data_IF_945394302836
#
_entry.id   IF_945394302836
#
_cell.length_a   1.000
_cell.length_b   1.000
_cell.length_c   1.000
_cell.angle_alpha   90.00
_cell.angle_beta   90.00
_cell.angle_gamma   90.00
#
_symmetry.space_group_name_H-M   'P 1'
#
loop_
_entity.id
_entity.type
_entity.pdbx_description
1 polymer ?
#
# COMPACT_ATOMS: atom_id res chain seq x y z
N UNK A 1 26.02 -27.97 -15.59
CA UNK A 1 24.16 -28.03 -16.05
C UNK A 1 23.68 -27.98 -15.21
N UNK A 2 23.41 -28.71 -13.77
CA UNK A 2 22.28 -28.60 -12.84
C UNK A 2 22.09 -26.88 -12.40
N UNK A 3 23.25 -26.08 -12.09
CA UNK A 3 23.17 -24.71 -10.95
C UNK A 3 23.09 -24.28 -11.95
N UNK A 4 23.01 -23.42 -13.52
CA UNK A 4 22.43 -22.94 -14.41
C UNK A 4 21.20 -23.52 -14.85
N UNK A 5 20.50 -24.42 -14.47
CA UNK A 5 19.00 -24.38 -14.59
C UNK A 5 18.12 -24.30 -14.03
N UNK A 6 18.83 -24.02 -12.20
CA UNK A 6 17.78 -23.65 -11.08
C UNK A 6 18.10 -22.07 -11.44
N UNK A 7 19.12 -21.70 -11.92
CA UNK A 7 19.80 -20.14 -11.60
C UNK A 7 18.14 -19.26 -12.37
N UNK A 8 18.39 -20.23 -13.90
CA UNK A 8 17.31 -19.93 -15.14
C UNK A 8 16.13 -19.82 -14.14
N UNK A 9 15.50 -21.18 -13.86
CA UNK A 9 14.18 -21.45 -13.48
C UNK A 9 13.90 -20.20 -12.20
N UNK A 10 14.37 -20.15 -11.81
CA UNK A 10 14.84 -18.90 -10.18
C UNK A 10 14.41 -17.75 -10.77
N UNK A 11 14.96 -17.17 -12.00
CA UNK A 11 15.16 -15.52 -12.62
C UNK A 11 13.77 -15.91 -13.20
N UNK A 12 13.00 -16.63 -13.86
CA UNK A 12 11.80 -17.12 -14.31
C UNK A 12 10.61 -16.58 -13.50
N UNK A 13 10.88 -17.28 -12.70
CA UNK A 13 9.77 -17.34 -11.30
C UNK A 13 10.12 -15.60 -10.71
N UNK A 14 10.52 -15.14 -10.56
CA UNK A 14 11.34 -14.14 -10.36
C UNK A 14 10.74 -12.79 -11.35
N UNK A 15 11.23 -13.08 -12.57
CA UNK A 15 10.00 -12.47 -13.49
C UNK A 15 8.95 -13.04 -13.59
N UNK A 16 8.49 -13.57 -13.59
CA UNK A 16 6.71 -14.08 -13.48
C UNK A 16 6.32 -13.22 -12.60
N UNK A 17 6.67 -13.48 -11.11
CA UNK A 17 6.39 -12.57 -9.58
C UNK A 17 6.33 -11.17 -10.21
N UNK A 18 7.26 -10.40 -10.46
CA UNK A 18 7.40 -9.33 -10.75
C UNK A 18 6.22 -8.81 -11.93
N UNK A 19 6.14 -9.94 -13.10
CA UNK A 19 5.24 -9.11 -13.88
C UNK A 19 3.93 -9.54 -13.55
N UNK A 20 3.57 -10.61 -12.80
CA UNK A 20 2.45 -10.64 -12.59
C UNK A 20 1.93 -10.02 -11.18
N UNK A 21 2.49 -9.33 -10.38
CA UNK A 21 2.23 -8.52 -9.72
C UNK A 21 1.96 -7.26 -9.75
N UNK A 22 3.04 -6.84 -11.18
CA UNK A 22 2.66 -5.35 -11.71
C UNK A 22 1.18 -5.52 -12.72
N UNK A 23 1.55 -6.42 -13.25
CA UNK A 23 0.49 -6.06 -14.70
C UNK A 23 -1.41 -7.06 -13.93
N UNK A 24 -0.89 -7.61 -13.33
CA UNK A 24 -2.10 -8.03 -12.92
C UNK A 24 -2.81 -7.44 -11.56
N UNK A 25 -2.12 -6.63 -10.68
CA UNK A 25 -2.51 -6.07 -9.61
C UNK A 25 -2.69 -4.70 -9.96
N UNK A 26 -1.60 -4.01 -10.94
CA UNK A 26 -1.22 -2.66 -10.38
C UNK A 26 -0.70 -2.19 -11.80
N UNK A 27 -0.75 -1.19 -12.46
CA UNK A 27 -0.33 -0.74 -13.82
C UNK A 27 0.56 0.43 -13.32
N UNK A 28 1.59 0.63 -12.65
CA UNK A 28 2.19 1.92 -12.50
C UNK A 28 2.61 2.51 -13.57
N UNK A 29 2.83 3.95 -13.23
CA UNK A 29 3.35 4.60 -14.36
C UNK A 29 5.10 4.37 -14.76
N UNK A 30 5.15 4.02 -16.33
CA UNK A 30 6.30 3.89 -16.20
C UNK A 30 7.71 4.04 -15.43
N UNK A 31 7.76 5.37 -15.05
CA UNK A 31 8.64 5.50 -14.29
C UNK A 31 8.96 4.78 -13.04
N UNK A 32 7.39 4.89 -12.09
CA UNK A 32 7.35 4.14 -10.42
C UNK A 32 7.30 2.85 -11.19
N UNK A 33 7.20 2.11 -12.12
CA UNK A 33 7.36 0.53 -12.55
C UNK A 33 8.86 0.27 -12.75
N UNK A 34 9.68 0.77 -13.26
CA UNK A 34 11.26 0.99 -13.52
C UNK A 34 11.70 0.73 -11.96
N UNK A 35 11.11 2.01 -10.94
CA UNK A 35 11.59 1.94 -9.87
C UNK A 35 11.56 0.59 -8.83
N UNK A 36 10.35 0.07 -9.03
CA UNK A 36 10.09 -0.76 -8.70
C UNK A 36 10.90 -1.98 -8.83
N UNK A 37 11.09 -1.69 -10.51
CA UNK A 37 11.72 -3.43 -10.61
C UNK A 37 13.23 -3.45 -10.54
N UNK A 38 13.59 -2.19 -10.44
CA UNK A 38 15.23 -2.19 -10.16
C UNK A 38 15.30 -2.16 -8.50
N UNK A 39 14.34 -1.79 -7.86
CA UNK A 39 14.55 -1.93 -6.59
C UNK A 39 14.35 -3.55 -5.72
N UNK A 40 13.32 -4.04 -7.01
CA UNK A 40 13.30 -5.92 -6.44
C UNK A 40 14.03 -6.12 -7.31
N UNK A 41 15.43 -5.97 -7.83
CA UNK A 41 16.31 -6.35 -8.83
C UNK A 41 17.55 -6.36 -8.25
N UNK A 42 17.48 -5.31 -6.91
CA UNK A 42 18.90 -4.75 -6.15
C UNK A 42 18.46 -5.33 -5.11
N UNK A 43 17.29 -5.55 -4.49
CA UNK A 43 17.27 -6.09 -3.21
C UNK A 43 17.23 -7.66 -2.90
N UNK A 44 19.12 -7.96 -2.40
CA UNK A 44 18.97 -9.57 -2.14
C UNK A 44 17.70 -9.71 -1.13
N UNK A 45 17.37 -9.64 -0.09
CA UNK A 45 16.17 -9.46 1.08
C UNK A 45 14.67 -10.01 0.18
N UNK A 46 14.47 -9.47 -0.63
CA UNK A 46 13.33 -9.70 -1.17
C UNK A 46 13.19 -10.91 -1.90
N UNK A 47 14.75 -11.70 -2.42
CA UNK A 47 13.61 -12.89 -2.49
C UNK A 47 13.14 -13.89 -1.77
N UNK A 48 13.60 -13.41 -0.33
CA UNK A 48 13.14 -14.30 0.70
C UNK A 48 11.12 -14.55 0.34
N UNK A 49 10.72 -13.57 -0.01
CA UNK A 49 8.99 -13.21 -0.03
C UNK A 49 8.63 -13.81 -1.64
N UNK A 50 9.81 -14.35 -2.20
CA UNK A 50 9.30 -14.99 -4.12
C UNK A 50 8.40 -15.98 -3.56
N UNK A 51 8.12 -17.25 -2.74
CA UNK A 51 7.88 -18.15 -2.82
C UNK A 51 6.30 -18.28 -2.53
N UNK A 52 6.07 -17.39 -1.43
CA UNK A 52 4.90 -16.60 -0.69
C UNK A 52 4.32 -16.19 -2.18
N UNK A 53 4.81 -15.12 -2.81
CA UNK A 53 4.68 -14.59 -3.90
C UNK A 53 3.81 -15.09 -4.54
N UNK A 54 4.79 -16.28 -5.24
CA UNK A 54 4.37 -16.97 -6.53
C UNK A 54 2.70 -18.17 -6.22
N UNK A 55 2.78 -18.34 -4.84
CA UNK A 55 1.78 -19.41 -4.32
C UNK A 55 0.62 -18.29 -4.44
N UNK A 56 0.62 -16.99 -3.61
CA UNK A 56 -0.23 -15.82 -3.51
C UNK A 56 -1.45 -16.18 -5.12
N UNK A 57 -0.06 -15.84 -6.20
CA UNK A 57 -0.66 -15.58 -7.50
C UNK A 57 -1.28 -17.03 -8.11
N UNK A 58 -0.50 -18.18 -8.02
CA UNK A 58 -0.92 -19.03 -8.50
C UNK A 58 -2.68 -19.60 -7.83
N UNK A 59 -2.93 -19.13 -6.95
CA UNK A 59 -4.19 -19.71 -6.02
C UNK A 59 -5.16 -18.59 -6.24
N UNK A 60 -4.45 -16.78 -6.95
CA UNK A 60 -5.71 -16.16 -7.67
C UNK A 60 -6.12 -16.61 -8.84
N UNK A 61 -5.14 -17.38 -9.55
CA UNK A 61 -5.55 -17.34 -11.08
C UNK A 61 -6.38 -18.92 -10.89
N UNK A 62 -7.47 -19.19 -10.31
CA UNK A 62 -7.97 -19.94 -10.38
C UNK A 62 -7.63 -21.62 -10.40
N UNK A 63 -6.73 -22.60 -10.40
CA UNK A 63 -6.37 -23.90 -10.31
C UNK A 63 -6.88 -24.47 -9.25
N UNK A 64 -6.87 -24.53 -8.03
CA UNK A 64 -7.34 -24.85 -6.67
C UNK A 64 -8.16 -23.93 -5.66
N UNK A 65 -9.94 -24.01 -5.88
CA UNK A 65 -10.74 -23.40 -5.02
C UNK A 65 -10.77 -23.94 -3.60
N UNK A 66 -10.31 -25.36 -3.34
CA UNK A 66 -10.80 -26.01 -2.09
C UNK A 66 -9.19 -26.04 -1.50
N UNK A 67 -9.01 -24.86 -0.43
CA UNK A 67 -8.04 -25.00 0.36
C UNK A 67 -8.12 -26.15 1.44
N UNK A 68 -7.65 -27.12 1.57
CA UNK A 68 -7.25 -27.54 3.37
C UNK A 68 -7.00 -26.76 3.93
N UNK A 69 -7.43 -26.21 5.14
CA UNK A 69 -7.19 -25.40 6.28
C UNK A 69 -5.97 -25.63 7.01
N UNK A 70 -5.31 -27.00 6.77
CA UNK A 70 -3.86 -27.17 7.19
C UNK A 70 -2.61 -26.67 6.28
N UNK A 71 -3.25 -26.34 4.76
CA UNK A 71 -2.52 -25.44 3.94
C UNK A 71 -1.99 -24.21 4.45
N UNK A 72 -3.41 -23.36 5.10
CA UNK A 72 -3.59 -22.26 5.26
C UNK A 72 -2.58 -21.91 6.88
N UNK A 73 -2.80 -22.93 7.34
CA UNK A 73 -1.89 -22.61 8.81
C UNK A 73 -0.75 -23.34 8.30
N UNK A 74 0.15 -23.94 7.59
CA UNK A 74 1.19 -23.61 7.02
C UNK A 74 1.94 -22.33 6.85
N UNK A 75 1.02 -21.51 5.48
CA UNK A 75 1.69 -20.55 5.08
C UNK A 75 1.39 -18.87 6.23
N UNK A 76 0.83 -19.21 7.14
CA UNK A 76 1.14 -18.13 8.43
C UNK A 76 2.17 -18.63 9.35
N UNK A 77 2.59 -19.67 9.39
CA UNK A 77 3.65 -20.19 10.14
C UNK A 77 4.69 -19.93 8.88
N UNK A 78 5.48 -19.91 7.92
CA UNK A 78 6.16 -19.61 6.85
C UNK A 78 6.17 -17.80 7.21
N UNK A 79 4.81 -16.94 7.05
CA UNK A 79 4.77 -15.21 7.25
C UNK A 79 5.84 -15.32 8.89
N UNK A 80 5.21 -16.01 9.83
CA UNK A 80 5.83 -15.55 11.03
C UNK A 80 7.09 -15.69 11.01
N UNK A 81 7.85 -17.16 10.43
CA UNK A 81 8.89 -17.51 10.30
C UNK A 81 9.77 -16.02 9.17
N UNK A 82 9.62 -15.40 8.56
CA UNK A 82 9.97 -14.81 7.61
C UNK A 82 10.19 -13.30 8.50
N UNK A 83 8.90 -12.92 9.07
CA UNK A 83 8.79 -11.89 10.06
C UNK A 83 9.57 -11.81 11.68
N UNK A 84 9.93 -12.97 11.89
CA UNK A 84 11.29 -13.26 12.50
C UNK A 84 12.24 -12.99 12.19
N UNK A 85 12.85 -13.55 10.74
CA UNK A 85 13.94 -13.37 10.14
C UNK A 85 14.29 -11.85 9.87
N UNK A 86 13.19 -11.25 9.66
CA UNK A 86 13.56 -9.77 8.64
C UNK A 86 13.58 -8.96 10.11
N UNK A 87 13.05 -9.59 10.94
CA UNK A 87 13.10 -8.62 12.69
C UNK A 87 14.82 -8.87 12.97
N UNK A 88 14.97 -10.22 12.95
CA UNK A 88 16.55 -10.39 13.59
C UNK A 88 17.62 -10.31 12.36
N UNK A 89 17.36 -9.93 11.02
CA UNK A 89 18.33 -9.26 10.13
C UNK A 89 18.29 -7.58 10.41
N UNK A 90 17.09 -6.96 10.69
CA UNK A 90 17.10 -5.82 10.88
C UNK A 90 17.79 -4.89 12.47
N UNK A 91 17.96 -5.90 13.62
CA UNK A 91 18.36 -5.48 14.40
C UNK A 91 20.18 -5.93 14.41
N UNK A 92 20.61 -6.88 13.60
CA UNK A 92 21.77 -7.03 13.54
C UNK A 92 22.18 -5.63 12.76
N UNK A 93 21.39 -5.10 11.89
CA UNK A 93 21.69 -3.83 11.34
C UNK A 93 21.12 -2.49 11.67
N UNK A 94 21.48 -2.09 13.08
CA UNK A 94 20.41 -0.70 13.24
C UNK A 94 21.68 0.82 13.16
N UNK A 95 23.37 0.52 12.51
CA UNK A 95 24.08 1.46 12.09
C UNK A 95 23.98 1.58 10.45
N UNK A 96 23.16 1.16 9.56
CA UNK A 96 22.85 1.12 8.10
C UNK A 96 22.82 2.36 7.45
N UNK A 97 23.21 2.37 6.84
CA UNK A 97 22.96 3.58 5.43
C UNK A 97 21.57 4.62 5.17
N UNK A 98 21.11 5.67 4.80
CA UNK A 98 20.25 6.11 5.01
C UNK A 98 19.14 5.19 3.23
N UNK A 99 19.82 4.45 2.65
CA UNK A 99 19.39 3.92 1.29
C UNK A 99 18.82 2.57 1.86
N UNK A 100 19.78 1.98 2.96
CA UNK A 100 19.26 0.71 3.43
C UNK A 100 17.56 0.92 4.27
N UNK A 101 17.36 1.96 4.94
CA UNK A 101 16.26 2.27 5.19
C UNK A 101 15.23 1.98 4.41
N UNK A 102 15.36 2.42 3.40
CA UNK A 102 14.32 2.49 2.31
C UNK A 102 14.08 1.01 2.32
N UNK A 103 14.84 0.14 1.41
CA UNK A 103 14.73 -1.29 1.18
C UNK A 103 14.70 -1.90 2.71
N UNK A 104 15.03 -1.80 3.98
CA UNK A 104 14.57 -2.08 5.21
C UNK A 104 12.65 -2.36 5.54
N UNK A 105 12.26 -0.62 5.26
CA UNK A 105 10.66 -0.51 4.84
C UNK A 105 9.96 -1.42 3.88
N UNK A 106 10.51 -1.60 2.75
CA UNK A 106 10.20 -1.86 1.87
C UNK A 106 9.76 -3.64 2.14
N UNK A 107 10.80 -4.41 2.75
CA UNK A 107 10.78 -5.36 3.37
C UNK A 107 9.44 -5.66 4.09
N UNK A 108 9.22 -4.82 5.37
CA UNK A 108 8.58 -4.78 6.48
C UNK A 108 6.98 -4.87 5.78
N UNK A 109 7.00 -4.08 4.54
CA UNK A 109 5.75 -3.73 4.13
C UNK A 109 4.84 -5.04 3.19
N UNK A 110 6.12 -5.76 2.89
CA UNK A 110 5.97 -7.11 2.23
C UNK A 110 5.48 -7.92 3.21
N UNK A 111 5.92 -8.16 4.66
CA UNK A 111 5.28 -8.83 5.61
C UNK A 111 4.02 -8.66 5.90
N UNK A 112 3.86 -7.07 6.10
CA UNK A 112 2.62 -6.30 6.52
C UNK A 112 1.87 -7.05 5.03
N UNK A 113 1.97 -6.92 4.09
CA UNK A 113 0.99 -7.51 2.75
C UNK A 113 0.18 -8.87 2.76
N UNK A 114 1.59 -9.88 2.96
CA UNK A 114 1.30 -11.24 3.59
C UNK A 114 0.51 -11.71 4.19
N UNK A 115 0.14 -11.01 5.25
CA UNK A 115 -0.42 -11.15 6.44
C UNK A 115 -1.84 -10.42 6.34
N UNK A 116 -2.13 -9.03 5.99
CA UNK A 116 -3.29 -8.77 5.43
C UNK A 116 -3.76 -10.09 4.28
N UNK A 117 -3.00 -10.49 3.43
CA UNK A 117 -3.70 -11.37 2.53
C UNK A 117 -3.83 -12.85 2.65
N UNK A 118 -3.33 -13.14 3.87
CA UNK A 118 -3.18 -14.72 4.06
C UNK A 118 -3.11 -15.15 5.70
N UNK A 119 -3.06 -14.18 6.18
CA UNK A 119 -3.18 -14.15 7.88
C UNK A 119 -4.54 -13.70 8.57
N UNK A 120 -4.29 -12.44 8.95
CA UNK A 120 -6.12 -11.61 9.08
C UNK A 120 -5.20 -10.24 9.13
N UNK A 121 -6.59 -9.27 9.30
CA UNK A 121 -6.58 -8.03 9.33
C UNK A 121 -5.90 -7.64 10.58
N UNK A 122 -6.22 -8.18 11.89
CA UNK A 122 -5.26 -7.60 12.93
C UNK A 122 -4.14 -8.04 13.19
N UNK A 123 -3.64 -8.98 13.02
CA UNK A 123 -2.34 -9.42 12.68
C UNK A 123 -1.44 -8.87 11.22
N UNK A 124 -2.19 -7.87 10.13
CA UNK A 124 -1.21 -7.24 9.37
C UNK A 124 -1.49 -6.01 10.08
N UNK A 125 -2.61 -5.36 10.99
CA UNK A 125 -2.11 -4.17 11.53
C UNK A 125 -1.15 -3.94 12.72
N UNK A 126 -1.07 -5.07 13.44
CA UNK A 126 0.02 -5.35 14.20
C UNK A 126 1.05 -5.14 13.49
N UNK A 127 1.68 -6.00 12.27
CA UNK A 127 2.92 -5.75 11.65
C UNK A 127 3.17 -3.61 10.99
N UNK A 128 1.91 -3.65 10.97
CA UNK A 128 2.30 -2.34 10.12
C UNK A 128 2.58 -1.26 11.06
N UNK A 129 2.05 -1.34 12.63
CA UNK A 129 2.22 -0.35 13.68
C UNK A 129 4.12 -0.54 13.80
N UNK A 130 4.36 -1.92 13.89
CA UNK A 130 6.03 -2.07 13.87
C UNK A 130 6.58 -1.16 12.60
N UNK A 131 6.29 -0.96 11.43
CA UNK A 131 7.13 -0.27 10.18
C UNK A 131 6.69 1.51 10.64
N UNK A 132 5.92 2.08 11.62
CA UNK A 132 5.92 2.93 11.53
C UNK A 132 6.99 4.34 11.86
N UNK A 133 8.42 3.74 12.99
CA UNK A 133 9.24 3.88 13.04
C UNK A 133 10.17 4.66 12.15
N UNK A 134 10.23 3.70 11.24
CA UNK A 134 10.97 3.88 9.44
C UNK A 134 10.25 4.75 8.87
N UNK A 135 9.13 4.68 8.48
CA UNK A 135 8.43 5.62 7.60
C UNK A 135 8.43 7.16 8.48
N UNK A 136 8.46 7.13 9.57
CA UNK A 136 8.58 8.86 10.11
C UNK A 136 10.20 9.02 9.53
N UNK A 137 10.88 7.76 9.78
CA UNK A 137 12.44 8.50 9.98
C UNK A 137 12.53 8.92 8.06
N UNK A 138 11.72 8.26 7.26
CA UNK A 138 12.44 8.60 5.94
C UNK A 138 11.81 9.81 5.46
N UNK A 139 10.35 10.32 6.39
CA UNK A 139 9.64 11.16 5.63
C UNK A 139 10.04 12.03 6.74
N UNK A 140 10.58 12.45 7.69
CA UNK A 140 11.93 13.14 8.27
C UNK A 140 12.62 13.73 7.74
N UNK A 141 13.29 12.79 6.48
CA UNK A 141 14.62 12.81 6.06
C UNK A 141 14.20 13.69 4.43
N UNK A 142 12.68 13.74 4.26
CA UNK A 142 12.26 14.84 3.07
C UNK A 142 11.69 16.38 3.65
N UNK A 143 11.93 16.97 3.78
CA UNK A 143 11.15 18.15 3.77
C UNK A 143 9.75 18.49 2.99
N UNK A 144 10.38 18.50 1.90
CA UNK A 144 9.03 18.15 0.75
C UNK A 144 7.80 17.35 1.62
N UNK A 145 7.95 16.38 2.18
CA UNK A 145 6.78 15.97 2.76
C UNK A 145 5.87 16.14 3.83
N UNK A 146 6.80 17.35 4.41
CA UNK A 146 5.66 18.43 5.30
C UNK A 146 5.18 19.24 5.51
N UNK A 147 4.19 19.69 6.38
CA UNK A 147 3.17 20.30 5.99
C UNK A 147 3.14 21.03 7.42
N UNK A 148 2.99 22.58 7.23
CA UNK A 148 2.86 22.85 8.81
C UNK A 148 1.23 23.84 8.86
N UNK A 149 0.74 23.68 9.94
CA UNK A 149 -0.43 23.84 9.95
C UNK A 149 -0.28 25.55 10.80
N UNK A 150 -1.57 25.85 10.48
CA UNK A 150 -1.95 26.84 11.26
C UNK A 150 -1.67 27.37 12.57
N UNK A 151 -1.11 26.14 13.55
CA UNK A 151 -0.82 26.31 15.06
C UNK A 151 0.72 26.14 14.94
N UNK A 152 1.46 26.18 14.05
CA UNK A 152 2.82 25.89 14.61
C UNK A 152 3.75 24.14 14.04
N UNK A 153 2.13 23.46 14.31
CA UNK A 153 2.66 21.76 13.87
C UNK A 153 3.04 21.27 12.67
N UNK A 154 4.42 20.89 13.19
CA UNK A 154 4.87 20.23 11.62
C UNK A 154 3.81 18.61 11.54
N UNK A 155 3.24 18.12 10.45
CA UNK A 155 2.45 17.11 9.98
C UNK A 155 2.96 16.62 9.01
N UNK A 156 2.78 15.28 8.50
CA UNK A 156 2.80 14.78 7.00
C UNK A 156 1.99 15.14 6.38
N UNK A 157 2.37 15.68 5.08
CA UNK A 157 1.45 16.00 4.11
C UNK A 157 0.11 14.48 3.84
N UNK A 158 -0.76 14.35 3.86
CA UNK A 158 -1.33 12.78 2.85
C UNK A 158 -0.66 12.80 2.09
N UNK A 159 -1.00 13.98 0.83
CA UNK A 159 -0.99 13.89 -0.62
C UNK A 159 0.17 13.78 -1.28
N UNK A 160 0.94 14.37 -0.53
CA UNK A 160 2.77 14.32 -1.03
C UNK A 160 3.27 13.42 -0.22
N UNK A 161 2.64 12.45 0.64
CA UNK A 161 3.28 11.21 1.20
C UNK A 161 2.79 10.25 -0.06
N UNK A 162 1.36 10.50 -0.10
CA UNK A 162 0.70 9.14 -1.20
C UNK A 162 1.24 9.12 -2.26
N UNK A 163 1.78 10.77 -3.07
CA UNK A 163 2.10 10.82 -4.36
C UNK A 163 4.07 10.85 -4.60
N UNK A 164 4.92 10.46 -3.50
CA UNK A 164 5.88 11.02 -3.53
C UNK A 164 6.42 9.76 -4.42
N UNK A 165 7.47 9.81 -4.84
CA UNK A 165 8.07 8.97 -5.76
C UNK A 165 8.61 7.78 -5.15
N UNK A 166 8.76 7.66 -3.63
CA UNK A 166 9.18 6.75 -2.84
C UNK A 166 7.85 5.47 -3.08
N UNK A 167 7.60 4.58 -3.29
CA UNK A 167 6.96 3.80 -3.24
C UNK A 167 6.57 3.07 -2.01
N UNK A 168 7.43 2.88 -1.30
CA UNK A 168 7.60 2.86 0.51
C UNK A 168 6.61 3.33 0.91
N UNK A 169 6.39 4.76 0.65
CA UNK A 169 6.10 5.42 1.61
C UNK A 169 4.55 5.79 0.93
N UNK A 170 4.22 5.83 -0.43
CA UNK A 170 2.71 5.52 -0.90
C UNK A 170 2.26 4.32 -0.11
N UNK A 171 2.99 3.31 0.12
CA UNK A 171 2.31 1.23 0.34
C UNK A 171 2.04 1.65 1.81
N UNK A 172 3.23 2.65 2.59
CA UNK A 172 2.51 2.92 4.06
C UNK A 172 1.25 3.85 4.05
N UNK A 173 1.14 4.51 3.45
CA UNK A 173 -0.44 5.67 3.62
C UNK A 173 -1.25 4.94 3.34
N UNK A 174 -1.56 4.10 2.21
CA UNK A 174 -2.75 3.33 1.98
C UNK A 174 -2.75 2.53 2.89
N UNK A 175 -1.84 1.55 3.62
CA UNK A 175 -2.24 0.20 4.28
C UNK A 175 -2.67 1.17 5.50
N UNK A 176 -2.23 2.34 6.28
CA UNK A 176 -2.88 3.23 7.14
C UNK A 176 -3.85 3.35 6.83
N UNK A 177 -4.22 4.14 6.10
CA UNK A 177 -5.79 4.69 5.61
C UNK A 177 -6.68 4.01 5.66
N UNK A 178 -6.41 1.90 4.94
CA UNK A 178 -7.53 1.38 4.67
C UNK A 178 -7.56 0.68 6.08
N UNK A 179 -6.36 0.21 6.60
CA UNK A 179 -6.60 -0.29 7.98
C UNK A 179 -7.47 0.32 9.10
N UNK A 180 -7.25 2.24 9.09
CA UNK A 180 -7.89 2.49 10.14
C UNK A 180 -9.89 2.52 9.53
N UNK A 181 -9.63 2.79 8.29
CA UNK A 181 -11.32 2.84 7.91
C UNK A 181 -11.52 1.21 8.01
N UNK A 182 -10.98 -0.17 8.06
CA UNK A 182 -11.59 -0.82 7.87
C UNK A 182 -12.23 -1.63 9.35
N UNK A 183 -10.42 -1.61 10.29
CA UNK A 183 -10.38 -1.66 11.70
C UNK A 183 -11.86 -1.02 12.48
N UNK A 184 -11.94 0.24 12.08
CA UNK A 184 -12.45 1.55 12.91
C UNK A 184 -11.27 1.94 13.98
N UNK A 185 -10.14 1.85 13.39
CA UNK A 185 -8.82 2.16 14.12
C UNK A 185 -8.69 3.53 14.17
N UNK A 186 -7.90 4.75 14.76
CA UNK A 186 -6.93 5.69 14.78
C UNK A 186 -5.77 5.37 13.41
N UNK A 187 -5.62 6.40 12.57
CA UNK A 187 -4.27 6.24 11.64
C UNK A 187 -2.89 6.34 12.35
N UNK A 188 -1.89 5.99 12.24
CA UNK A 188 -0.77 5.59 12.83
C UNK A 188 -0.20 6.96 12.53
N UNK A 189 -0.31 7.50 11.58
CA UNK A 189 0.09 8.66 11.19
C UNK A 189 -0.92 10.44 11.37
N UNK A 190 -0.50 11.16 11.74
CA UNK A 190 -1.01 12.15 12.10
C UNK A 190 -0.95 13.15 10.94
N UNK A 191 -1.96 12.83 9.55
CA UNK A 191 -1.53 13.98 8.32
C UNK A 191 -2.08 14.87 8.37
N UNK A 192 -2.16 15.91 7.83
CA UNK A 192 -2.42 16.89 7.06
C UNK A 192 -2.76 16.90 5.42
N UNK A 193 -3.38 17.65 5.21
CA UNK A 193 -4.38 17.48 3.75
C UNK A 193 -3.97 19.14 3.13
N UNK A 194 -3.60 19.14 1.97
CA UNK A 194 -3.36 20.79 0.96
C UNK A 194 -4.86 20.82 0.64
N UNK A 195 -5.40 21.94 0.88
CA UNK A 195 -6.48 22.20 0.03
C UNK A 195 -6.79 22.25 -1.56
N UNK A 196 -5.71 21.46 -2.26
CA UNK A 196 -5.89 21.57 -3.69
C UNK A 196 -5.57 20.16 -3.73
N UNK A 197 -6.71 19.70 -4.21
CA UNK A 197 -6.79 17.99 -4.78
C UNK A 197 -5.70 17.93 -6.06
N UNK A 198 -4.36 17.04 -5.23
CA UNK A 198 -3.64 16.17 -6.89
C UNK A 198 -5.04 15.32 -7.52
N UNK A 199 -4.63 15.98 -8.71
CA UNK A 199 -5.37 15.20 -9.48
C UNK A 199 -4.93 13.84 -10.08
N UNK A 200 -3.74 13.40 -9.53
CA UNK A 200 -2.99 12.04 -9.86
C UNK A 200 -3.65 10.61 -9.27
N UNK A 201 -3.61 9.68 -10.35
CA UNK A 201 -4.25 8.62 -10.58
C UNK A 201 -3.16 7.66 -9.88
N UNK A 202 -3.22 6.95 -8.78
CA UNK A 202 -2.01 5.76 -8.74
C UNK A 202 -2.54 4.33 -8.94
N UNK A 203 -2.16 4.13 -10.03
CA UNK A 203 -2.63 2.55 -10.47
C UNK A 203 -2.37 1.36 -9.12
N UNK A 204 -1.15 1.57 -8.72
CA UNK A 204 -0.60 0.92 -7.52
C UNK A 204 -0.93 0.24 -6.88
N UNK A 205 -2.73 1.06 -6.10
CA UNK A 205 -3.24 0.02 -5.32
C UNK A 205 -5.18 0.24 -5.75
N UNK A 206 -5.17 0.61 -6.95
CA UNK A 206 -6.86 0.45 -7.44
C UNK A 206 -7.72 1.92 -6.86
N UNK A 207 -6.69 2.56 -5.97
CA UNK A 207 -7.53 3.85 -5.26
C UNK A 207 -7.30 4.84 -5.29
N UNK A 208 -8.05 5.83 -6.39
CA UNK A 208 -7.73 7.44 -6.56
C UNK A 208 -7.39 7.88 -5.25
N UNK A 209 -5.93 8.96 -5.43
CA UNK A 209 -5.62 9.67 -4.66
C UNK A 209 -6.66 10.64 -4.02
N UNK A 210 -7.18 11.02 -4.54
CA UNK A 210 -8.81 11.90 -4.11
C UNK A 210 -9.88 11.12 -3.39
N UNK A 211 -9.80 9.55 -3.25
CA UNK A 211 -10.84 9.41 -2.26
C UNK A 211 -10.44 8.85 -1.38
N UNK A 212 -8.73 8.47 -1.63
CA UNK A 212 -8.32 7.91 -0.51
C UNK A 212 -7.67 8.93 0.67
N UNK A 213 -7.77 10.56 0.28
CA UNK A 213 -7.42 11.45 0.81
C UNK A 213 -8.68 11.47 1.72
N UNK A 214 -10.02 11.77 0.86
CA UNK A 214 -11.55 11.89 1.52
C UNK A 214 -11.81 10.82 2.48
N UNK A 215 -11.09 9.37 2.13
CA UNK A 215 -11.36 8.45 3.37
C UNK A 215 -10.40 8.68 4.48
N UNK A 216 -9.02 9.29 4.06
CA UNK A 216 -8.57 9.85 5.36
C UNK A 216 -8.49 10.78 6.54
N UNK A 217 -9.60 11.95 5.74
CA UNK A 217 -9.86 12.77 6.13
C UNK A 217 -10.82 12.74 7.08
N UNK A 218 -11.60 11.73 6.65
CA UNK A 218 -12.90 11.46 7.89
C UNK A 218 -12.32 10.01 8.86
N UNK A 219 -11.50 9.15 8.42
CA UNK A 219 -10.43 8.55 9.53
C UNK A 219 -9.94 9.86 10.40
N UNK A 220 -9.50 10.75 10.35
CA UNK A 220 -8.82 11.46 10.96
C UNK A 220 -9.47 12.56 11.97
N UNK A 221 -11.02 12.60 11.60
CA UNK A 221 -12.46 13.02 12.05
C UNK A 221 -12.62 12.34 13.35
N UNK A 222 -12.74 10.81 12.79
CA UNK A 222 -13.10 9.91 13.94
C UNK A 222 -12.27 9.86 14.67
N UNK A 223 -11.24 10.16 15.08
CA UNK A 223 -10.04 10.12 15.41
C UNK A 223 -9.97 10.75 16.24
N UNK A 224 -10.78 12.15 16.50
CA UNK A 224 -11.08 13.18 17.29
C UNK A 224 -9.68 14.17 16.88
N UNK A 225 -9.54 14.04 16.29
CA UNK A 225 -7.92 15.04 15.79
C UNK A 225 -8.23 16.42 15.72
N UNK A 226 -10.34 16.44 15.45
CA UNK A 226 -10.60 18.11 15.29
C UNK A 226 -10.11 18.61 14.46
N UNK A 227 -9.33 18.43 13.27
CA UNK A 227 -8.44 19.21 12.12
C UNK A 227 -9.56 18.89 10.76
N UNK A 228 -10.49 20.04 10.87
CA UNK A 228 -11.22 19.90 9.82
C UNK A 228 -10.82 20.85 8.96
N UNK A 229 -10.53 20.68 8.27
CA UNK A 229 -10.10 21.47 6.94
C UNK A 229 -11.64 21.69 6.19
N UNK A 230 -11.92 20.56 5.58
CA UNK A 230 -13.52 21.15 4.77
C UNK A 230 -14.94 20.72 6.09
N UNK A 231 -15.82 20.97 5.48
CA UNK A 231 -17.08 20.79 6.30
C UNK A 231 -16.97 18.71 5.51
N UNK A 232 -18.25 18.48 6.21
CA UNK A 232 -18.54 16.59 5.32
C UNK A 232 -19.28 17.13 3.64
N UNK A 233 -19.59 18.07 3.80
CA UNK A 233 -20.47 18.52 2.61
C UNK A 233 -19.34 18.98 1.32
N UNK A 234 -18.51 19.47 1.58
CA UNK A 234 -16.87 19.79 1.00
C UNK A 234 -16.71 18.31 0.30
N UNK A 235 -16.22 17.57 1.63
CA UNK A 235 -15.86 16.24 0.71
C UNK A 235 -17.04 15.13 0.08
N UNK A 236 -18.21 15.33 0.62
CA UNK A 236 -18.81 14.92 -0.13
C UNK A 236 -19.17 15.05 -1.39
N UNK A 237 -19.16 16.48 -2.01
CA UNK A 237 -19.36 17.22 -3.15
C UNK A 237 -18.11 16.72 -3.99
N UNK A 238 -16.53 16.64 -3.51
CA UNK A 238 -15.90 15.89 -3.88
C UNK A 238 -16.13 14.68 -4.08
N UNK A 239 -16.15 13.75 -3.67
CA UNK A 239 -16.87 12.36 -3.90
C UNK A 239 -17.57 12.25 -5.53
N UNK A 240 -18.73 12.85 -5.43
CA UNK A 240 -19.74 13.06 -6.32
C UNK A 240 -19.27 13.80 -7.51
N UNK A 241 -18.73 14.86 -7.42
CA UNK A 241 -17.71 15.06 -9.21
C UNK A 241 -16.62 14.55 -9.22
N UNK A 242 -16.11 13.25 -8.71
CA UNK A 242 -14.86 12.80 -9.22
C UNK A 242 -15.17 11.71 -10.01
N UNK A 243 -15.09 11.85 -11.44
CA UNK A 243 -14.91 11.01 -12.04
C UNK A 243 -13.37 10.09 -12.84
N UNK A 244 -14.05 9.16 -13.20
CA UNK A 244 -12.98 7.71 -13.53
C UNK A 244 -11.95 8.66 -15.09
N UNK A 245 -10.65 8.62 -14.31
CA UNK A 245 -10.00 9.31 -15.89
C UNK A 245 -10.58 9.20 -17.42
N UNK A 246 -10.90 9.75 -17.99
CA UNK A 246 -11.37 9.44 -19.62
C UNK A 246 -10.56 8.35 -20.48
N UNK A 247 -9.41 8.41 -20.27
CA UNK A 247 -8.56 7.36 -21.30
C UNK A 247 -8.98 6.16 -20.98
N UNK A 248 -9.30 5.83 -20.21
CA UNK A 248 -9.81 4.16 -19.54
C UNK A 248 -11.93 4.07 -19.82
N UNK A 249 -12.56 5.11 -20.76
CA UNK A 249 -13.67 4.92 -21.02
C UNK A 249 -13.73 4.92 -23.14
N UNK A 250 -12.52 4.45 -23.64
CA UNK A 250 -12.17 4.51 -25.07
C UNK A 250 -12.48 3.20 -25.92
N UNK A 251 -11.47 2.21 -25.15
CA UNK A 251 -11.06 0.62 -25.47
C UNK A 251 -11.97 -0.50 -24.88
N UNK A 252 -12.93 -0.47 -24.06
CA UNK A 252 -13.66 -1.64 -23.19
C UNK A 252 -13.16 -2.87 -23.27
N UNK A 253 -12.17 -2.74 -22.55
CA UNK A 253 -11.76 -4.68 -22.53
C UNK A 253 -12.43 -4.86 -21.03
N UNK A 254 -12.35 -6.42 -20.71
CA UNK A 254 -12.88 -6.84 -19.56
C UNK A 254 -11.92 -6.18 -18.29
N UNK A 255 -10.92 -6.31 -18.52
CA UNK A 255 -9.91 -5.80 -17.08
C UNK A 255 -10.12 -4.09 -17.25
N UNK A 256 -10.55 -3.38 -18.46
CA UNK A 256 -10.86 -1.78 -17.84
C UNK A 256 -11.72 -1.85 -16.82
N UNK A 257 -12.90 -2.50 -17.74
CA UNK A 257 -14.32 -2.65 -17.07
C UNK A 257 -14.26 -3.13 -15.63
N UNK A 258 -13.47 -3.81 -15.34
CA UNK A 258 -12.93 -4.72 -13.97
C UNK A 258 -12.63 -3.40 -13.19
N UNK A 259 -11.50 -2.61 -13.51
CA UNK A 259 -10.88 -1.62 -12.94
C UNK A 259 -12.05 -0.27 -12.93
N UNK A 260 -12.85 0.00 -13.59
CA UNK A 260 -13.73 1.11 -13.46
C UNK A 260 -14.58 0.64 -12.31
N UNK A 261 -15.14 -0.82 -12.09
CA UNK A 261 -15.93 -1.49 -11.27
C UNK A 261 -15.36 -1.08 -9.37
N UNK A 262 -13.64 -1.41 -9.96
CA UNK A 262 -13.09 -0.93 -8.38
C UNK A 262 -13.07 0.72 -8.24
N UNK A 263 -12.91 1.02 -9.14
CA UNK A 263 -13.12 2.91 -8.72
C UNK A 263 -14.04 3.42 -8.56
N UNK A 264 -15.28 3.09 -8.57
CA UNK A 264 -16.38 3.07 -8.61
C UNK A 264 -16.71 2.53 -7.21
N UNK A 265 -16.40 1.55 -6.62
CA UNK A 265 -16.53 0.97 -5.46
C UNK A 265 -15.84 2.01 -4.68
N UNK A 266 -14.60 2.24 -4.58
CA UNK A 266 -14.09 3.24 -3.80
C UNK A 266 -14.82 4.83 -3.94
N UNK A 267 -15.61 5.00 -4.53
CA UNK A 267 -16.38 6.40 -5.23
C UNK A 267 -17.68 5.86 -3.88
N UNK A 268 -18.19 4.63 -4.21
CA UNK A 268 -19.48 4.63 -3.16
C UNK A 268 -18.78 4.33 -1.62
N UNK A 269 -17.83 3.69 -1.22
CA UNK A 269 -17.18 3.22 -0.16
C UNK A 269 -17.04 4.79 0.76
N UNK A 270 -16.39 5.73 -0.55
CA UNK A 270 -16.54 7.30 0.29
C UNK A 270 -17.45 7.79 0.63
N UNK A 271 -18.53 7.69 -0.04
CA UNK A 271 -19.83 8.16 0.34
C UNK A 271 -20.84 7.45 1.43
N UNK A 272 -20.42 6.14 1.73
CA UNK A 272 -21.24 5.53 3.05
C UNK A 272 -20.18 5.93 3.52
N UNK A 273 -19.05 5.65 3.90
CA UNK A 273 -17.90 6.53 5.31
C UNK A 273 -18.55 7.95 5.81
N UNK A 274 -18.20 8.85 4.92
CA UNK A 274 -18.81 9.96 5.35
C UNK A 274 -19.72 10.10 5.77
N UNK A 275 -21.57 9.42 5.55
CA UNK A 275 -22.63 9.66 6.02
C UNK A 275 -22.76 8.08 7.15
N UNK A 276 -21.90 7.48 7.27
CA UNK A 276 -21.75 6.64 8.57
C UNK A 276 -21.05 7.71 9.80
N UNK A 277 -20.36 8.33 9.99
CA UNK A 277 -19.35 9.17 10.71
C UNK A 277 -19.33 10.11 10.77
N UNK A 278 -20.14 10.84 9.75
CA UNK A 278 -20.15 12.82 9.78
C UNK A 278 -21.97 12.92 9.67
N UNK A 279 -22.42 11.94 9.69
CA UNK A 279 -24.01 12.47 9.82
C UNK A 279 -24.62 12.00 10.93
#
# INVERSE_FOLDING_TARGET
>A
STRTMKENQLARVINEYRTQRIDYWFNPSPPTRNSILTQVATSKKMTWFLPLGATLFFWTRGQNTQLHESTIRGYVGWIHKLEQKVASDLSFHENTRPNDAVDNLMIELEVVFFKFALADTISGYASLQKTLPRFLQLVAAEPSLHMEHPNGNLVVSFTRALTSLRYELRRFVVYDTVAALVLGVSPLVDYGYDEEPDRGFDWIRGVPVALAEVVSQVNSWRAGSGKILNSWQTLEMRVLTWKPPSDMCDEATPIENARIAVLESWRHLALIYIYMVCR
#
